data_IF_697457352514
#
_entry.id   IF_697457352514
#
_cell.length_a   1.000
_cell.length_b   1.000
_cell.length_c   1.000
_cell.angle_alpha   90.00
_cell.angle_beta   90.00
_cell.angle_gamma   90.00
#
_symmetry.space_group_name_H-M   'P 1'
#
loop_
_entity.id
_entity.type
_entity.pdbx_description
1 polymer ?
#
# COMPACT_ATOMS: atom_id res chain seq x y z
N UNK A 1 4.77 -11.34 5.62
CA UNK A 1 4.34 -10.24 5.29
C UNK A 1 3.44 -10.15 3.66
N UNK A 2 3.43 -10.96 3.02
CA UNK A 2 2.44 -11.18 1.42
C UNK A 2 0.96 -11.55 2.44
N UNK A 3 0.69 -11.92 3.60
CA UNK A 3 -0.94 -12.38 4.18
C UNK A 3 -1.44 -10.68 4.30
N UNK A 4 -0.59 -9.81 4.99
CA UNK A 4 -0.95 -8.56 5.57
C UNK A 4 -1.42 -7.75 4.59
N UNK A 5 -0.67 -7.87 3.43
CA UNK A 5 -0.64 -7.03 2.32
C UNK A 5 -1.93 -7.62 1.89
N UNK A 6 -2.67 -8.65 1.50
CA UNK A 6 -3.36 -9.01 0.70
C UNK A 6 -4.75 -8.69 2.12
N UNK A 7 -4.37 -9.12 3.38
CA UNK A 7 -5.79 -9.00 4.08
C UNK A 7 -6.08 -7.17 4.13
N UNK A 8 -4.96 -6.08 4.19
CA UNK A 8 -5.52 -4.70 3.91
C UNK A 8 -5.93 -4.32 2.39
N UNK A 9 -5.74 -4.93 1.41
CA UNK A 9 -6.30 -4.84 0.44
C UNK A 9 -7.63 -5.83 0.42
N UNK A 10 -7.98 -6.71 0.45
CA UNK A 10 -9.24 -7.23 0.78
C UNK A 10 -9.92 -5.99 1.49
N UNK A 11 -9.58 -5.40 2.70
CA UNK A 11 -10.35 -4.74 3.59
C UNK A 11 -10.71 -3.04 2.78
N UNK A 12 -9.85 -2.69 2.22
CA UNK A 12 -10.00 -1.47 1.31
C UNK A 12 -10.82 -1.96 0.32
N UNK A 13 -11.09 -3.27 -0.66
CA UNK A 13 -12.17 -3.61 -1.47
C UNK A 13 -13.37 -3.39 -0.67
N UNK A 14 -13.40 -4.61 0.33
CA UNK A 14 -14.64 -4.19 1.07
C UNK A 14 -15.68 -3.39 1.18
N UNK A 15 -14.50 -1.94 2.12
CA UNK A 15 -14.93 -0.57 2.14
C UNK A 15 -15.17 0.38 1.01
N UNK A 16 -14.44 0.15 0.02
CA UNK A 16 -14.73 0.78 -1.33
C UNK A 16 -16.18 0.38 -1.75
N UNK A 17 -16.65 -1.09 -1.54
CA UNK A 17 -18.13 -1.62 -2.42
C UNK A 17 -19.24 -1.27 -1.73
N UNK A 18 -18.42 -1.14 -0.21
CA UNK A 18 -19.83 -0.98 0.64
C UNK A 18 -20.28 0.63 0.44
N UNK A 19 -19.33 1.09 0.04
CA UNK A 19 -18.80 2.78 -0.27
C UNK A 19 -20.15 3.47 -1.54
N UNK A 20 -19.46 2.88 -2.38
CA UNK A 20 -20.16 2.35 -3.72
C UNK A 20 -21.56 2.03 -3.95
N UNK A 21 -21.43 0.79 -3.10
CA UNK A 21 -22.85 0.22 -2.81
C UNK A 21 -23.72 1.47 -2.09
N UNK A 22 -23.66 1.81 -1.07
CA UNK A 22 -24.45 3.24 -0.34
C UNK A 22 -24.99 4.33 -1.31
N UNK A 23 -23.98 4.31 -2.43
CA UNK A 23 -24.44 5.60 -3.94
C UNK A 23 -25.08 4.90 -4.48
N UNK A 24 -25.75 4.15 -4.28
CA UNK A 24 -26.62 3.05 -5.62
C UNK A 24 -26.43 2.94 -6.57
N UNK A 25 -25.07 2.74 -6.70
CA UNK A 25 -24.66 2.07 -8.06
C UNK A 25 -24.86 1.38 -8.25
N UNK A 26 -24.93 0.66 -9.68
CA UNK A 26 -25.07 -0.81 -10.11
C UNK A 26 -24.07 -1.80 -9.62
N UNK A 27 -24.22 -2.97 -9.60
CA UNK A 27 -23.55 -4.04 -9.11
C UNK A 27 -22.27 -3.90 -9.88
N UNK A 28 -21.92 -4.04 -10.95
CA UNK A 28 -20.73 -4.03 -12.06
C UNK A 28 -20.35 -2.48 -12.12
N UNK A 29 -20.88 -1.87 -11.68
CA UNK A 29 -19.99 -0.19 -11.55
C UNK A 29 -18.90 -0.25 -10.27
N UNK A 30 -20.18 -0.56 -9.13
CA UNK A 30 -19.51 -1.04 -8.09
C UNK A 30 -18.08 -1.85 -8.16
N UNK A 31 -18.23 -3.21 -8.35
CA UNK A 31 -17.20 -4.29 -8.88
C UNK A 31 -15.78 -3.59 -9.72
N UNK A 32 -16.40 -2.98 -10.81
CA UNK A 32 -15.22 -2.47 -11.49
C UNK A 32 -14.44 -1.22 -10.51
N UNK A 33 -15.40 -0.11 -10.51
CA UNK A 33 -14.68 0.56 -9.14
C UNK A 33 -13.75 -0.03 -8.05
N UNK A 34 -14.02 -1.01 -7.34
CA UNK A 34 -13.72 -1.20 -6.21
C UNK A 34 -12.45 -1.99 -6.33
N UNK A 35 -12.41 -2.65 -7.77
CA UNK A 35 -11.11 -3.24 -7.81
C UNK A 35 -10.25 -2.56 -8.59
N UNK A 36 -10.23 -1.43 -9.01
CA UNK A 36 -9.70 -0.40 -9.37
C UNK A 36 -9.08 0.25 -8.23
N UNK A 37 -9.91 0.83 -6.99
CA UNK A 37 -9.57 1.07 -5.58
C UNK A 37 -8.21 -0.37 -4.90
N UNK A 38 -8.70 -1.01 -5.04
CA UNK A 38 -8.04 -2.60 -4.75
C UNK A 38 -6.54 -2.65 -5.36
N UNK A 39 -6.59 -2.09 -7.07
CA UNK A 39 -5.08 -2.69 -7.66
C UNK A 39 -4.43 -1.32 -6.98
N UNK A 40 -5.15 0.05 -6.72
CA UNK A 40 -4.12 1.12 -6.34
C UNK A 40 -3.98 0.70 -4.63
N UNK A 41 -4.94 0.09 -3.72
CA UNK A 41 -4.25 0.18 -2.26
C UNK A 41 -3.22 -0.21 -2.50
N UNK A 42 -2.82 -1.61 -3.55
CA UNK A 42 -2.12 -2.80 -3.76
C UNK A 42 -0.39 -1.72 -3.70
N UNK A 43 -0.46 -0.74 -5.55
CA UNK A 43 0.53 -0.37 -5.63
C UNK A 43 0.86 0.76 -4.60
N UNK A 44 0.14 1.23 -3.86
CA UNK A 44 0.72 2.82 -2.92
C UNK A 44 1.40 1.78 -1.45
N UNK A 45 1.14 0.09 -1.36
CA UNK A 45 1.60 -0.18 -0.15
C UNK A 45 2.96 -0.65 -0.86
N UNK A 46 3.12 -1.47 -1.95
CA UNK A 46 4.18 -1.89 -2.39
C UNK A 46 5.06 -0.50 -2.69
N UNK A 47 5.04 0.83 -3.10
CA UNK A 47 5.72 1.73 -3.06
C UNK A 47 5.99 2.65 -1.49
N UNK A 48 5.48 2.24 -0.87
CA UNK A 48 5.70 2.63 0.69
C UNK A 48 6.47 1.53 1.19
N UNK A 49 6.55 0.47 0.73
CA UNK A 49 7.36 -0.34 1.78
C UNK A 49 8.94 -0.28 0.73
N UNK A 50 8.83 0.08 -0.70
CA UNK A 50 9.90 0.31 -1.49
C UNK A 50 10.72 1.27 -1.14
N UNK A 51 9.98 2.41 -0.70
CA UNK A 51 10.30 3.72 -0.37
C UNK A 51 11.04 4.26 1.07
N UNK A 52 10.25 3.49 1.55
CA UNK A 52 10.76 3.56 3.87
C UNK A 52 11.86 2.35 3.33
N UNK A 53 11.87 1.31 2.69
CA UNK A 53 13.10 0.67 3.06
C UNK A 53 14.90 0.92 2.15
N UNK A 54 14.02 2.27 1.26
CA UNK A 54 15.34 3.29 0.87
C UNK A 54 15.62 4.02 1.87
N UNK A 55 14.82 4.42 2.34
CA UNK A 55 15.21 5.41 3.07
C UNK A 55 16.09 5.14 4.61
N UNK A 56 15.67 3.84 5.11
CA UNK A 56 16.15 2.91 5.78
C UNK A 56 17.39 2.46 5.53
N UNK A 57 17.96 2.30 4.05
CA UNK A 57 19.43 2.08 3.87
C UNK A 57 20.05 3.22 4.26
N UNK A 58 19.68 4.38 3.48
CA UNK A 58 20.36 5.44 3.86
C UNK A 58 20.95 5.61 5.12
N UNK A 59 19.85 5.64 6.00
CA UNK A 59 20.21 5.81 7.26
C UNK A 59 21.54 5.05 7.80
N UNK A 60 21.09 3.59 7.20
CA UNK A 60 22.33 2.39 7.94
C UNK A 60 23.54 3.00 7.56
N UNK A 61 23.89 3.50 6.62
CA UNK A 61 25.19 3.28 6.29
C UNK A 61 25.74 4.98 6.06
N UNK A 62 24.83 5.57 6.91
CA UNK A 62 25.42 7.18 6.94
C UNK A 62 26.05 7.20 8.35
N UNK A 63 26.37 6.28 9.39
CA UNK A 63 26.85 6.18 10.67
C UNK A 63 27.40 5.37 10.74
N UNK A 64 28.57 5.15 9.53
CA UNK A 64 30.17 3.69 9.60
C UNK A 64 30.77 4.70 8.70
N UNK A 65 30.68 6.02 8.05
CA UNK A 65 31.53 6.60 7.33
C UNK A 65 32.36 7.58 8.37
N UNK A 66 32.47 8.02 9.41
CA UNK A 66 32.89 9.07 10.42
C UNK A 66 33.31 8.53 11.83
N UNK A 67 34.41 7.73 11.59
CA UNK A 67 35.04 7.22 13.10
C UNK A 67 36.51 6.20 12.84
N UNK A 68 36.94 6.07 11.55
CA UNK A 68 38.19 5.52 11.34
C UNK A 68 39.50 6.58 10.91
N UNK A 69 39.38 7.36 11.26
CA UNK A 69 40.67 8.37 10.84
C UNK A 69 41.44 9.19 12.18
N UNK A 70 42.16 8.12 13.41
CA UNK A 70 42.61 9.15 14.06
C UNK A 70 43.86 7.96 14.76
#
# INVERSE_FOLDING_TARGET
MNKIIFQIGILAFCVAAVAYASLGYDAVDIVARSFIVFIAAIVVVVAVIVGTSLLTTKQKHGTEGSGETA
#
